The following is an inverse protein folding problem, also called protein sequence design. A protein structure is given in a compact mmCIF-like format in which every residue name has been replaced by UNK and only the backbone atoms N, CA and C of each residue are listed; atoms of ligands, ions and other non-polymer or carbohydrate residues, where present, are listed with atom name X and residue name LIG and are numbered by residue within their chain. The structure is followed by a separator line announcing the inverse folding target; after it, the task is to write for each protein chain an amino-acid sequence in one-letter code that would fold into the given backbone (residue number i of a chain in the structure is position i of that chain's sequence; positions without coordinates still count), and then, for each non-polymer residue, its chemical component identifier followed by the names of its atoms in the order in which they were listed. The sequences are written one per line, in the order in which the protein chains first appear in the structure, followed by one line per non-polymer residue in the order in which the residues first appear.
data_IF_615855062427
#
_entry.id   IF_615855062427
#
_cell.length_a   1.000
_cell.length_b   1.000
_cell.length_c   1.000
_cell.angle_alpha   90.00
_cell.angle_beta   90.00
_cell.angle_gamma   90.00
#
_symmetry.space_group_name_H-M   'P 1'
#
loop_
_entity.id
_entity.type
_entity.pdbx_description
1 polymer ?
#
# COMPACT_ATOMS: atom_id res chain seq x y z
N UNK A 1 2.76 -20.37 -5.75
CA UNK A 1 1.21 -19.91 -6.14
C UNK A 1 1.22 -18.33 -6.41
N UNK A 2 2.02 -17.20 -5.95
CA UNK A 2 2.47 -15.90 -6.56
C UNK A 2 2.69 -15.62 -7.13
N UNK A 3 3.55 -16.23 -7.65
CA UNK A 3 4.19 -16.26 -9.39
C UNK A 3 2.62 -16.56 -10.10
N UNK A 4 2.58 -17.50 -10.55
CA UNK A 4 1.18 -17.74 -11.53
C UNK A 4 0.04 -16.82 -11.14
N UNK A 5 -0.29 -16.47 -10.12
CA UNK A 5 -1.51 -15.07 -9.71
C UNK A 5 -0.75 -14.35 -10.36
N UNK A 6 0.79 -13.81 -10.21
CA UNK A 6 1.23 -12.42 -10.47
C UNK A 6 1.49 -12.27 -12.51
N UNK A 7 1.41 -13.35 -12.73
CA UNK A 7 0.95 -13.43 -14.33
C UNK A 7 0.18 -13.50 -14.95
N UNK A 8 -0.80 -14.52 -14.63
CA UNK A 8 -2.45 -14.13 -14.45
C UNK A 8 -2.86 -12.71 -15.11
N UNK A 9 -2.61 -12.09 -13.39
CA UNK A 9 -2.95 -10.72 -12.89
C UNK A 9 -1.81 -9.61 -14.15
N UNK A 10 -0.95 -10.17 -14.33
CA UNK A 10 -0.11 -9.28 -15.47
C UNK A 10 -0.74 -8.91 -16.98
N UNK A 11 -1.28 -10.32 -17.44
CA UNK A 11 -1.72 -10.54 -18.65
C UNK A 11 -3.65 -10.25 -18.80
N UNK A 12 -4.30 -10.69 -17.67
CA UNK A 12 -5.48 -11.11 -17.78
C UNK A 12 -6.26 -9.85 -16.65
N UNK A 13 -5.67 -9.83 -15.29
CA UNK A 13 -5.75 -8.86 -14.68
C UNK A 13 -5.72 -7.25 -14.63
N UNK A 14 -5.56 -6.70 -15.64
CA UNK A 14 -5.12 -5.62 -15.98
C UNK A 14 -3.35 -4.94 -15.16
N UNK A 15 -2.90 -5.70 -14.71
CA UNK A 15 -1.60 -5.05 -13.79
C UNK A 15 -0.85 -4.44 -14.61
N UNK A 16 -0.77 -4.50 -15.87
CA UNK A 16 0.01 -4.41 -16.73
C UNK A 16 -0.03 -2.86 -16.70
N UNK A 17 -1.03 -2.68 -17.56
CA UNK A 17 -1.89 -1.36 -17.69
C UNK A 17 -1.96 -0.37 -16.50
N UNK A 18 -2.36 -0.89 -15.32
CA UNK A 18 -2.27 -0.63 -13.98
C UNK A 18 -1.47 0.18 -13.56
N UNK A 19 -0.27 -0.52 -13.68
CA UNK A 19 1.07 -0.18 -13.04
C UNK A 19 1.95 0.92 -14.15
N UNK A 20 1.61 0.77 -15.48
CA UNK A 20 2.10 2.17 -16.49
C UNK A 20 1.06 3.12 -16.01
N UNK A 21 -0.13 3.16 -15.67
CA UNK A 21 -0.97 3.76 -15.04
C UNK A 21 -0.33 4.91 -13.99
N UNK A 22 0.03 4.06 -12.80
CA UNK A 22 0.62 4.65 -11.63
C UNK A 22 2.33 5.54 -12.00
N UNK A 23 2.53 4.51 -12.69
CA UNK A 23 3.93 5.16 -14.05
C UNK A 23 3.98 6.60 -14.03
N UNK A 24 2.68 6.64 -14.91
CA UNK A 24 2.26 8.08 -15.53
C UNK A 24 1.81 8.63 -14.57
N UNK A 25 0.53 8.54 -13.53
CA UNK A 25 0.65 9.51 -12.46
C UNK A 25 1.75 10.20 -11.84
N UNK A 26 2.42 9.15 -11.27
CA UNK A 26 4.14 9.53 -10.42
C UNK A 26 4.78 10.37 -11.47
N UNK A 27 4.72 10.36 -12.76
CA UNK A 27 5.76 11.16 -13.30
C UNK A 27 4.69 12.66 -13.58
N UNK A 28 4.04 13.21 -13.26
CA UNK A 28 3.14 13.89 -13.70
C UNK A 28 3.23 14.19 -12.15
N UNK A 29 2.94 14.04 -11.10
CA UNK A 29 3.02 14.37 -9.54
C UNK A 29 4.70 14.67 -9.51
N UNK A 30 5.67 14.11 -9.97
CA UNK A 30 7.32 14.42 -10.11
C UNK A 30 7.36 15.27 -10.33
N UNK A 31 6.82 16.15 -11.59
CA UNK A 31 6.34 17.49 -12.37
C UNK A 31 6.58 19.03 -11.05
N UNK A 32 6.04 18.57 -10.48
CA UNK A 32 5.67 19.90 -9.33
C UNK A 32 6.54 19.32 -8.03
N UNK A 33 7.11 20.33 -7.03
CA UNK A 33 7.90 20.17 -5.84
C UNK A 33 6.95 19.74 -5.00
N UNK A 34 5.99 20.04 -4.59
CA UNK A 34 4.78 19.62 -3.83
C UNK A 34 4.21 18.03 -4.56
N UNK A 35 4.10 17.52 -5.56
CA UNK A 35 3.76 16.19 -5.85
C UNK A 35 5.30 15.56 -6.08
N UNK A 36 6.57 15.99 -5.65
CA UNK A 36 7.27 15.04 -5.91
C UNK A 36 7.32 14.01 -4.94
N UNK A 37 7.35 14.11 -3.45
CA UNK A 37 7.04 13.29 -2.58
C UNK A 37 5.97 11.81 -2.61
N UNK A 38 4.94 12.63 -3.29
CA UNK A 38 3.56 11.89 -3.52
C UNK A 38 3.87 10.77 -5.05
N UNK A 39 5.15 11.22 -6.09
CA UNK A 39 5.83 10.32 -7.31
C UNK A 39 5.90 9.60 -7.08
N UNK A 40 7.37 9.77 -6.15
CA UNK A 40 7.76 8.52 -5.43
C UNK A 40 6.91 7.45 -4.77
N UNK A 41 6.34 7.89 -4.18
CA UNK A 41 5.10 6.70 -3.94
C UNK A 41 4.23 5.93 -4.78
N UNK A 42 3.77 6.98 -5.50
CA UNK A 42 3.01 6.32 -6.83
C UNK A 42 4.18 4.94 -7.46
N UNK A 43 5.06 5.45 -7.74
CA UNK A 43 5.57 4.60 -8.00
C UNK A 43 6.68 3.17 -7.20
N UNK A 44 6.47 3.26 -6.19
CA UNK A 44 6.20 2.21 -5.24
C UNK A 44 4.65 1.43 -5.61
N UNK A 45 3.58 2.08 -5.57
CA UNK A 45 2.29 1.69 -6.07
C UNK A 45 2.24 0.84 -7.39
N UNK A 46 2.81 1.71 -8.19
CA UNK A 46 2.98 1.04 -9.50
C UNK A 46 3.45 -0.50 -9.91
N UNK A 47 4.75 -0.53 -9.06
CA UNK A 47 5.89 -2.16 -8.54
C UNK A 47 4.71 -2.70 -7.57
N UNK A 48 3.77 -2.17 -6.90
CA UNK A 48 2.66 -3.31 -6.69
C UNK A 48 1.46 -3.43 -7.66
N UNK A 49 1.16 -2.53 -8.45
CA UNK A 49 -0.08 -2.50 -9.52
C UNK A 49 0.35 -4.15 -10.48
N UNK A 50 1.70 -4.05 -10.72
CA UNK A 50 2.09 -4.90 -11.80
C UNK A 50 2.25 -6.23 -10.60
N UNK A 51 2.69 -6.80 -9.76
CA UNK A 51 2.76 -7.65 -9.12
C UNK A 51 2.31 -7.64 -7.79
N UNK A 52 1.08 -8.15 -7.84
CA UNK A 52 0.59 -7.45 -6.05
C UNK A 52 0.30 -9.00 -5.26
N UNK A 53 0.56 -10.04 -5.96
CA UNK A 53 0.27 -10.66 -4.95
C UNK A 53 1.48 -11.22 -4.49
N UNK A 54 1.87 -12.15 -3.12
CA UNK A 54 2.48 -12.07 -2.44
C UNK A 54 3.86 -10.98 -1.63
N UNK A 55 2.31 -10.14 -1.88
CA UNK A 55 3.17 -9.08 -1.54
C UNK A 55 2.20 -8.10 -0.31
N UNK A 56 2.66 -7.11 0.46
CA UNK A 56 1.43 -6.63 1.49
C UNK A 56 2.11 -4.92 1.89
N UNK A 57 1.23 -4.29 1.92
CA UNK A 57 1.87 -2.68 2.25
C UNK A 57 1.52 -2.73 3.88
N UNK A 58 2.80 -2.28 4.63
CA UNK A 58 2.83 -1.69 5.68
C UNK A 58 3.33 -0.82 6.27
N UNK A 59 2.97 -0.15 7.25
CA UNK A 59 3.76 1.27 7.78
C UNK A 59 5.75 1.08 7.79
N UNK A 60 6.03 2.12 6.96
CA UNK A 60 7.40 2.03 7.43
C UNK A 60 8.24 1.93 8.20
N UNK A 61 7.38 2.56 9.57
CA UNK A 61 8.23 2.28 10.79
C UNK A 61 7.90 0.55 11.37
N UNK A 62 7.25 -0.17 10.61
CA UNK A 62 7.29 -1.57 11.32
C UNK A 62 8.77 -2.09 10.50
N UNK A 63 9.57 -1.48 10.11
CA UNK A 63 10.55 -2.04 9.27
C UNK A 63 11.76 -1.57 9.84
N UNK A 64 11.33 -0.44 10.93
CA UNK A 64 12.43 0.40 11.49
C UNK A 64 13.06 1.50 10.79
N UNK A 65 12.14 1.95 9.31
CA UNK A 65 12.15 3.12 9.14
C UNK A 65 11.59 4.37 9.60
N UNK A 66 12.23 5.89 9.87
CA UNK A 66 12.29 6.82 10.65
C UNK A 66 10.53 6.94 10.18
N UNK A 67 9.27 7.53 10.95
CA UNK A 67 8.11 8.10 10.23
C UNK A 67 8.49 9.15 9.67
N UNK A 68 7.73 9.69 8.44
CA UNK A 68 7.89 10.62 7.21
C UNK A 68 7.31 11.66 7.76
N UNK A 69 8.05 12.59 8.61
CA UNK A 69 7.38 13.69 9.47
C UNK A 69 6.89 14.33 8.07
N UNK A 70 5.13 14.97 8.73
CA UNK A 70 4.28 15.24 7.77
C UNK A 70 3.39 14.41 6.96
N UNK A 71 3.66 12.98 6.79
CA UNK A 71 3.18 11.87 6.00
C UNK A 71 1.62 12.12 6.45
N UNK A 72 1.22 12.27 7.17
CA UNK A 72 -0.24 12.14 7.88
C UNK A 72 -1.32 13.53 6.97
N UNK A 73 -0.26 14.76 6.85
CA UNK A 73 -0.99 15.23 6.71
C UNK A 73 -0.70 15.45 5.09
N UNK A 74 0.46 15.70 4.23
CA UNK A 74 0.66 14.89 3.31
C UNK A 74 -0.50 14.04 2.57
N UNK A 75 -0.71 12.90 3.46
CA UNK A 75 -2.07 12.01 3.16
C UNK A 75 -3.47 12.54 3.14
N UNK A 76 -3.39 13.57 3.81
CA UNK A 76 -4.73 14.52 3.91
C UNK A 76 -5.16 14.92 2.84
N UNK A 77 -4.16 15.87 2.16
CA UNK A 77 -3.97 16.48 0.74
C UNK A 77 -4.11 15.64 -0.26
N UNK A 78 -3.43 14.34 -0.54
CA UNK A 78 -3.33 13.70 -1.31
C UNK A 78 -5.08 12.91 -1.75
N UNK A 79 -5.35 12.69 -0.50
CA UNK A 79 -6.89 11.88 -0.23
C UNK A 79 -7.40 12.68 -0.90
N UNK A 80 -8.08 13.87 -0.69
CA UNK A 80 -8.45 15.09 -0.96
C UNK A 80 -8.49 15.06 -3.01
N UNK A 81 -7.42 15.63 -2.91
CA UNK A 81 -7.32 15.94 -4.53
C UNK A 81 -7.60 14.22 -5.35
N UNK A 82 -6.35 13.37 -4.87
CA UNK A 82 -6.22 12.34 -5.78
C UNK A 82 -6.98 10.68 -5.00
N UNK A 83 -6.22 10.52 -3.77
CA UNK A 83 -6.14 9.14 -3.39
C UNK A 83 -7.82 8.59 -2.95
N UNK A 84 -8.75 9.63 -2.70
CA UNK A 84 -9.98 9.00 -2.44
C UNK A 84 -10.47 8.77 -3.97
N UNK A 85 -10.37 8.89 -5.09
CA UNK A 85 -11.28 9.07 -6.41
C UNK A 85 -10.52 7.62 -6.92
N UNK A 86 -9.05 7.69 -6.78
CA UNK A 86 -8.14 6.47 -7.23
C UNK A 86 -8.66 5.44 -6.15
N UNK A 87 -8.60 5.00 -5.32
CA UNK A 87 -9.24 4.52 -4.22
C UNK A 87 -10.46 3.98 -4.57
N UNK A 88 -11.88 4.76 -4.54
CA UNK A 88 -12.97 4.28 -5.24
C UNK A 88 -12.82 3.76 -6.27
N UNK A 89 -12.00 4.22 -7.42
CA UNK A 89 -12.05 3.16 -8.45
C UNK A 89 -11.54 2.05 -8.35
N UNK A 90 -10.12 1.81 -7.48
CA UNK A 90 -10.22 0.35 -7.42
C UNK A 90 -10.93 -0.62 -6.70
N UNK A 91 -11.49 0.06 -5.51
CA UNK A 91 -12.81 -0.40 -5.16
C UNK A 91 -13.83 -1.28 -6.08
N UNK A 92 -14.21 0.16 -7.05
CA UNK A 92 -15.69 -0.40 -7.68
C UNK A 92 -15.34 -1.56 -8.96
N UNK A 93 -14.31 -1.28 -9.17
CA UNK A 93 -13.27 -3.10 -10.11
C UNK A 93 -12.90 -3.84 -9.08
N UNK A 94 -12.87 -4.02 -8.10
CA UNK A 94 -12.50 -4.69 -7.18
C UNK A 94 -13.21 -5.82 -7.20
N UNK A 95 -14.64 -5.04 -6.96
CA UNK A 95 -16.24 -5.48 -6.37
C UNK A 95 -16.21 -6.11 -7.98
N UNK A 96 -16.50 -5.33 -8.87
CA UNK A 96 -16.87 -6.29 -10.32
C UNK A 96 -15.81 -7.26 -10.51
N UNK A 97 -14.76 -7.64 -10.06
CA UNK A 97 -14.12 -8.69 -10.14
C UNK A 97 -14.98 -9.71 -9.21
N UNK A 98 -15.16 -9.58 -8.46
CA UNK A 98 -15.59 -10.56 -6.99
C UNK A 98 -17.30 -10.90 -7.61
N UNK A 99 -17.75 -10.61 -8.74
CA UNK A 99 -18.93 -11.39 -8.93
C UNK A 99 -18.50 -12.67 -10.17
N UNK A 100 -17.43 -12.94 -9.89
CA UNK A 100 -17.22 -14.24 -10.90
C UNK A 100 -16.09 -15.03 -9.77
N UNK A 101 -16.19 -15.91 -9.36
CA UNK A 101 -15.18 -17.11 -8.54
C UNK A 101 -13.85 -16.98 -9.53
N UNK A 102 -13.35 -16.88 -10.80
CA UNK A 102 -12.05 -16.39 -10.91
C UNK A 102 -11.35 -14.87 -10.65
N UNK A 103 -12.69 -13.89 -10.76
CA UNK A 103 -11.94 -13.12 -10.66
C UNK A 103 -11.89 -12.69 -8.56
N UNK A 104 -12.47 -13.10 -7.92
CA UNK A 104 -12.17 -12.77 -6.63
C UNK A 104 -10.79 -12.30 -6.22
N UNK A 105 -9.74 -13.35 -6.80
CA UNK A 105 -7.93 -13.40 -6.10
C UNK A 105 -7.82 -11.68 -7.21
N UNK A 106 -8.63 -11.35 -8.44
CA UNK A 106 -8.11 -10.09 -8.84
C UNK A 106 -8.97 -8.87 -7.82
N UNK A 107 -9.59 -9.06 -7.94
CA UNK A 107 -10.52 -8.00 -6.60
C UNK A 107 -9.86 -7.93 -5.68
N UNK A 108 -9.44 -8.60 -4.69
CA UNK A 108 -8.39 -8.79 -3.89
C UNK A 108 -7.56 -8.05 -3.91
N UNK A 109 -6.49 -7.93 -5.00
CA UNK A 109 -5.52 -7.39 -5.89
C UNK A 109 -5.78 -5.92 -5.81
N UNK A 110 -7.32 -5.87 -6.32
CA UNK A 110 -7.42 -4.29 -5.80
C UNK A 110 -7.95 -3.84 -5.02
N UNK A 111 -8.35 -4.66 -4.01
CA UNK A 111 -8.84 -3.91 -2.59
C UNK A 111 -7.17 -3.37 -2.36
N UNK A 112 -6.28 -4.52 -2.34
CA UNK A 112 -4.84 -3.72 -1.58
C UNK A 112 -4.30 -2.66 -2.40
N UNK A 113 -4.28 -2.61 -3.74
CA UNK A 113 -4.13 -1.13 -4.28
C UNK A 113 -4.85 -0.13 -4.08
N UNK A 114 -6.00 -0.20 -3.76
CA UNK A 114 -6.92 0.82 -3.05
C UNK A 114 -6.50 1.44 -1.72
N UNK A 115 -5.57 0.41 -0.74
CA UNK A 115 -5.27 0.86 0.25
C UNK A 115 -4.10 1.57 0.27
N UNK A 116 -3.36 0.75 -1.00
CA UNK A 116 -2.27 1.99 -1.20
C UNK A 116 -2.15 3.51 -1.68
N UNK A 117 -3.41 3.55 -2.54
CA UNK A 117 -3.74 4.59 -3.60
C UNK A 117 -4.45 5.73 -2.37
N UNK A 118 -5.44 5.28 -1.39
CA UNK A 118 -5.75 6.26 -0.52
C UNK A 118 -4.44 6.75 0.52
N UNK A 119 -3.48 6.36 0.60
CA UNK A 119 -2.67 6.77 1.76
C UNK A 119 -1.07 6.03 1.46
N UNK A 120 -0.71 6.98 0.55
CA UNK A 120 0.70 6.39 0.10
C UNK A 120 1.83 6.49 0.65
N UNK A 121 1.49 7.87 1.38
CA UNK A 121 3.18 8.29 2.07
C UNK A 121 3.39 7.37 3.51
N UNK A 122 4.37 7.77 4.05
CA UNK A 122 5.07 6.79 5.51
C UNK A 122 4.73 5.03 5.40
N UNK A 123 4.24 4.37 3.93
CA UNK A 123 3.97 2.85 3.70
C UNK A 123 5.34 2.32 3.06
N UNK A 124 5.22 1.03 2.88
CA UNK A 124 6.34 -0.17 1.87
C UNK A 124 5.55 -0.70 1.83
N UNK A 125 5.80 -1.47 0.62
CA UNK A 125 5.39 -2.54 -0.47
C UNK A 125 6.44 -4.02 -0.31
N UNK A 126 6.18 -4.70 0.47
CA UNK A 126 7.19 -5.60 1.49
C UNK A 126 6.63 -7.22 0.69
N UNK A 127 7.77 -8.23 0.97
CA UNK A 127 6.58 -9.71 0.76
C UNK A 127 5.68 -9.89 2.01
N UNK A 128 5.28 -10.80 1.88
CA UNK A 128 4.17 -10.89 2.94
C UNK A 128 4.95 -11.47 4.22
N UNK A 129 5.61 -12.75 4.35
CA UNK A 129 6.48 -12.94 5.10
C UNK A 129 7.13 -12.02 5.77
N UNK A 130 8.08 -10.79 4.92
CA UNK A 130 8.71 -10.06 6.00
C UNK A 130 7.57 -9.02 6.70
N UNK A 131 6.86 -8.93 6.02
CA UNK A 131 5.04 -8.20 6.80
C UNK A 131 4.65 -8.65 7.73
N UNK A 132 4.91 -10.06 7.83
CA UNK A 132 4.03 -10.48 9.25
C UNK A 132 5.29 -10.87 10.17
N UNK A 133 6.59 -11.14 9.86
CA UNK A 133 7.47 -10.94 10.88
C UNK A 133 7.83 -9.53 11.43
N UNK A 134 7.71 -8.29 10.39
CA UNK A 134 7.48 -6.92 11.16
C UNK A 134 6.81 -6.37 11.96
N UNK A 135 4.92 -6.90 11.83
CA UNK A 135 4.66 -7.03 12.43
C UNK A 135 4.53 -7.73 14.06
N UNK A 136 4.82 -8.75 13.97
CA UNK A 136 4.96 -9.57 15.03
C UNK A 136 6.17 -8.69 15.82
N UNK A 137 7.52 -8.76 14.90
CA UNK A 137 8.29 -7.91 16.30
C UNK A 137 7.81 -6.35 16.79
N UNK A 138 7.40 -5.35 16.03
CA UNK A 138 6.99 -4.42 16.40
C UNK A 138 5.62 -4.55 17.46
N UNK A 139 5.22 -5.50 17.59
CA UNK A 139 3.59 -5.55 18.33
C UNK A 139 4.48 -5.64 19.51
N UNK A 140 5.50 -7.18 19.54
CA UNK A 140 6.25 -7.49 20.75
C UNK A 140 7.11 -6.42 21.76
N UNK A 141 7.67 -5.52 20.93
CA UNK A 141 8.24 -4.08 21.69
C UNK A 141 7.03 -3.02 22.15
N UNK A 142 6.00 -3.46 21.23
CA UNK A 142 5.16 -1.94 21.87
C UNK A 142 4.34 -2.62 23.09
N UNK A 143 4.23 -4.05 23.60
CA UNK A 143 3.46 -4.67 24.27
C UNK A 143 4.62 -4.64 25.86
N UNK A 144 5.77 -4.65 25.43
CA UNK A 144 6.60 -4.53 26.15
C UNK A 144 6.83 -3.09 26.77
N UNK A 145 7.14 -2.15 26.34
CA UNK A 145 6.95 -0.84 26.63
C UNK A 145 5.51 -0.54 27.64
N UNK A 146 4.35 -1.04 26.80
CA UNK A 146 3.30 -0.52 27.64
C UNK A 146 3.66 -1.15 29.31
N UNK A 147 3.88 -2.46 29.35
CA UNK A 147 4.13 -3.11 30.61
C UNK A 147 5.46 -2.39 31.46
N UNK A 148 6.17 -1.95 30.89
CA UNK A 148 7.24 -1.26 31.94
C UNK A 148 6.30 0.63 32.14
N UNK A 149 5.84 1.04 31.36
CA UNK A 149 4.88 2.24 31.44
C UNK A 149 3.77 1.35 33.12
N UNK A 150 3.06 0.32 32.79
CA UNK A 150 2.47 -0.08 33.80
C UNK A 150 2.74 -0.20 35.16
N UNK A 151 4.08 -0.40 35.04
CA UNK A 151 4.84 -0.81 36.65
C UNK A 151 5.71 0.22 37.25
N UNK A 152 5.94 1.30 36.33
CA UNK A 152 5.85 2.51 36.59
C UNK A 152 5.08 3.57 37.35
N UNK A 153 4.06 3.23 36.92
CA UNK A 153 2.64 4.33 37.59
C UNK A 153 2.42 3.39 38.85
N UNK A 154 2.66 2.09 39.25
CA UNK A 154 2.16 1.42 40.43
C UNK A 154 3.45 1.51 41.32
N UNK A 155 3.98 1.61 41.37
CA UNK A 155 4.79 2.16 42.59
C UNK A 155 5.46 3.92 43.00
#
# INVERSE_FOLDING_TARGET
MALLGNILWFVFGGGFLLGLFWLFVGLLACCTIIGFPFGIACFRVAVFAFLPFGKQLIPAEYIGEKAVTGSTFGNIIWCVFCGLWLAIGHIMYGVGCCCTIVGIPFGLAHFKIAQAAFAPLGKRIVSKELAQAAILEYNQKKLAMMRDQGNNQSN
#
